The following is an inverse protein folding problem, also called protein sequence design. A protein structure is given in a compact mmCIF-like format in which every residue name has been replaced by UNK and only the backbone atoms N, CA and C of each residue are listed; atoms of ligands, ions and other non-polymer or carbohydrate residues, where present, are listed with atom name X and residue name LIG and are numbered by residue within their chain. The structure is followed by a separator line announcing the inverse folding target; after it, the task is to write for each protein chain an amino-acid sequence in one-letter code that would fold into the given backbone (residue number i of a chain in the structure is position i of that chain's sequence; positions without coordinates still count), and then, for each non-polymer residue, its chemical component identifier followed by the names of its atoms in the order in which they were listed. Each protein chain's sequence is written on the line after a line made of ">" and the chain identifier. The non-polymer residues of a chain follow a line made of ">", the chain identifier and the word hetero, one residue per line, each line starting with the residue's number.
data_IF_811732336131
#
_entry.id   IF_811732336131
#
_cell.length_a   1.000
_cell.length_b   1.000
_cell.length_c   1.000
_cell.angle_alpha   90.00
_cell.angle_beta   90.00
_cell.angle_gamma   90.00
#
_symmetry.space_group_name_H-M   'P 1'
#
loop_
_entity.id
_entity.type
_entity.pdbx_description
1 polymer ?
#
# COMPACT_ATOMS: atom_id res chain seq x y z
N UNK A 1 30.52 19.86 -13.87
CA UNK A 1 29.12 19.90 -13.24
C UNK A 1 28.00 19.38 -13.94
N UNK A 2 28.05 19.51 -15.54
CA UNK A 2 26.64 18.60 -16.29
C UNK A 2 26.81 17.23 -16.02
N UNK A 3 28.31 16.49 -15.95
CA UNK A 3 28.86 14.94 -15.44
C UNK A 3 27.79 14.31 -14.51
N UNK A 4 28.07 15.25 -13.25
CA UNK A 4 27.67 14.98 -11.92
C UNK A 4 25.57 15.45 -12.22
N UNK A 5 25.50 16.38 -12.69
CA UNK A 5 23.98 16.34 -12.61
C UNK A 5 22.95 15.24 -13.71
N UNK A 6 24.08 14.41 -14.72
CA UNK A 6 23.37 13.55 -15.84
C UNK A 6 23.32 12.37 -14.98
N UNK A 7 24.91 12.16 -14.54
CA UNK A 7 24.67 10.75 -13.15
C UNK A 7 23.57 10.88 -12.36
N UNK A 8 23.42 11.70 -11.55
CA UNK A 8 22.03 12.01 -10.56
C UNK A 8 20.86 11.96 -11.30
N UNK A 9 20.68 12.14 -12.76
CA UNK A 9 19.35 12.07 -13.08
C UNK A 9 19.39 10.54 -13.32
N UNK A 10 20.30 10.33 -14.37
CA UNK A 10 20.27 8.75 -14.38
C UNK A 10 19.93 7.70 -13.77
N UNK A 11 20.36 7.89 -12.10
CA UNK A 11 20.21 7.52 -10.73
C UNK A 11 18.89 7.58 -10.36
N UNK A 12 18.09 8.75 -10.67
CA UNK A 12 16.89 8.86 -10.37
C UNK A 12 15.96 8.22 -11.15
N UNK A 13 16.17 8.15 -12.08
CA UNK A 13 15.18 7.42 -13.23
C UNK A 13 15.06 5.90 -12.70
N UNK A 14 16.56 5.40 -12.48
CA UNK A 14 16.73 3.79 -12.07
C UNK A 14 16.00 4.07 -10.91
N UNK A 15 15.87 4.84 -9.98
CA UNK A 15 15.16 4.30 -8.41
C UNK A 15 14.15 4.29 -8.77
N UNK A 16 13.41 5.06 -9.46
CA UNK A 16 12.15 5.24 -9.90
C UNK A 16 11.56 4.13 -10.62
N UNK A 17 12.38 3.40 -11.67
CA UNK A 17 12.15 2.59 -12.30
C UNK A 17 11.91 1.12 -11.09
N UNK A 18 12.66 1.10 -10.08
CA UNK A 18 12.85 0.03 -9.27
C UNK A 18 11.66 0.10 -8.57
N UNK A 19 11.18 1.06 -7.91
CA UNK A 19 10.36 1.40 -7.02
C UNK A 19 8.68 1.40 -8.23
N UNK A 20 8.90 1.53 -8.95
CA UNK A 20 7.48 0.76 -9.92
C UNK A 20 6.98 -0.61 -10.59
N UNK A 21 8.09 -1.05 -10.27
CA UNK A 21 8.67 -2.65 -10.13
C UNK A 21 7.82 -2.98 -8.83
N UNK A 22 8.61 -2.44 -8.00
CA UNK A 22 7.72 -3.16 -6.58
C UNK A 22 6.25 -2.52 -6.56
N UNK A 23 5.80 -1.33 -6.82
CA UNK A 23 4.31 -1.17 -6.65
C UNK A 23 3.88 -1.99 -8.06
N UNK A 24 4.27 -2.67 -8.90
CA UNK A 24 3.56 -3.29 -9.64
C UNK A 24 3.11 -4.35 -9.02
N UNK A 25 4.30 -4.96 -8.58
CA UNK A 25 4.29 -6.42 -7.69
C UNK A 25 3.00 -5.99 -6.25
N UNK A 26 2.89 -5.05 -6.01
CA UNK A 26 1.57 -4.64 -4.64
C UNK A 26 0.77 -4.42 -5.56
N UNK A 27 0.10 -4.01 -6.29
CA UNK A 27 -1.03 -4.39 -7.50
C UNK A 27 -1.21 -5.55 -7.43
N UNK A 28 -0.46 -6.50 -7.80
CA UNK A 28 -0.91 -7.67 -9.08
C UNK A 28 -1.30 -8.16 -7.33
N UNK A 29 -0.41 -8.27 -6.24
CA UNK A 29 -1.33 -8.94 -4.75
C UNK A 29 -2.86 -8.37 -4.51
N UNK A 30 -2.77 -6.76 -4.87
CA UNK A 30 -4.00 -6.28 -4.50
C UNK A 30 -5.27 -7.05 -5.31
N UNK A 31 -4.70 -7.00 -6.45
CA UNK A 31 -5.63 -7.87 -7.78
C UNK A 31 -6.06 -9.34 -7.24
N UNK A 32 -5.07 -9.71 -6.85
CA UNK A 32 -5.13 -11.27 -6.08
C UNK A 32 -6.11 -11.20 -5.12
N UNK A 33 -5.21 -10.56 -4.79
CA UNK A 33 -6.43 -10.32 -2.74
C UNK A 33 -8.01 -10.07 -3.01
N UNK A 34 -8.50 -8.88 -3.74
CA UNK A 34 -9.83 -8.28 -4.34
C UNK A 34 -10.86 -9.43 -5.27
N UNK A 35 -9.66 -10.38 -5.91
CA UNK A 35 -10.51 -11.22 -6.68
C UNK A 35 -10.27 -12.71 -5.88
N UNK A 36 -10.24 -12.87 -4.93
CA UNK A 36 -9.88 -14.05 -4.37
C UNK A 36 -11.49 -14.43 -3.28
N UNK A 37 -12.37 -15.70 -3.87
CA UNK A 37 -13.83 -15.48 -3.59
C UNK A 37 -13.89 -15.64 -2.25
N UNK A 38 -13.37 -15.61 -1.15
CA UNK A 38 -13.06 -15.67 0.18
C UNK A 38 -13.39 -14.50 0.80
N UNK A 39 -12.68 -13.40 0.06
CA UNK A 39 -12.64 -11.91 0.50
C UNK A 39 -13.52 -11.56 -0.17
N UNK A 40 -14.20 -11.96 -1.76
CA UNK A 40 -15.38 -11.28 -1.94
C UNK A 40 -17.00 -11.78 -1.47
N UNK A 41 -16.93 -13.31 -0.80
CA UNK A 41 -17.61 -13.60 0.04
C UNK A 41 -17.91 -12.27 1.36
N UNK A 42 -16.66 -12.58 2.17
CA UNK A 42 -16.78 -11.42 3.19
C UNK A 42 -17.23 -9.78 3.10
N UNK A 43 -16.75 -9.33 1.72
CA UNK A 43 -17.53 -8.32 1.55
C UNK A 43 -18.55 -8.29 1.02
N UNK A 44 -19.46 -9.23 0.85
CA UNK A 44 -21.21 -9.43 0.15
C UNK A 44 -21.86 -10.18 1.46
N UNK A 45 -21.08 -10.48 2.46
CA UNK A 45 -21.83 -11.10 3.44
C UNK A 45 -22.36 -9.47 4.30
N UNK A 46 -23.54 -9.03 4.96
CA UNK A 46 -24.19 -8.43 5.46
C UNK A 46 -24.63 -8.95 7.33
N UNK A 47 -23.85 -10.04 7.38
CA UNK A 47 -24.08 -10.66 8.29
C UNK A 47 -23.13 -10.15 9.11
N UNK A 48 -23.72 -9.43 10.69
CA UNK A 48 -22.56 -9.28 11.52
C UNK A 48 -21.54 -10.04 12.19
N UNK A 49 -20.31 -10.37 11.80
CA UNK A 49 -19.71 -11.13 13.16
C UNK A 49 -19.76 -12.80 12.57
N UNK A 50 -19.94 -12.58 11.55
CA UNK A 50 -19.66 -14.50 10.73
C UNK A 50 -18.12 -14.60 10.71
N UNK A 51 -17.73 -14.87 11.92
CA UNK A 51 -16.11 -15.86 12.09
C UNK A 51 -15.55 -16.68 11.57
N UNK A 52 -16.50 -17.65 10.72
CA UNK A 52 -16.30 -18.12 9.87
C UNK A 52 -15.70 -17.47 7.90
N UNK A 53 -16.49 -17.04 7.54
CA UNK A 53 -16.53 -16.06 6.71
C UNK A 53 -15.37 -14.61 6.60
N UNK A 54 -15.07 -14.57 7.89
CA UNK A 54 -13.96 -13.68 8.35
C UNK A 54 -12.37 -14.32 8.16
N UNK A 55 -12.78 -15.35 8.96
CA UNK A 55 -11.91 -16.54 8.91
C UNK A 55 -11.23 -17.01 7.41
N UNK A 56 -11.92 -17.40 7.00
CA UNK A 56 -11.70 -17.84 5.31
C UNK A 56 -10.74 -16.33 4.44
N UNK A 57 -11.70 -15.69 4.85
CA UNK A 57 -11.10 -13.86 4.48
C UNK A 57 -9.50 -13.44 4.29
N UNK A 58 -9.27 -13.91 6.03
CA UNK A 58 -8.00 -13.13 6.80
C UNK A 58 -6.67 -14.24 6.54
N UNK A 59 -7.41 -16.15 6.17
CA UNK A 59 -6.33 -16.82 5.82
C UNK A 59 -5.86 -16.40 4.18
N UNK A 60 -7.25 -16.31 3.59
CA UNK A 60 -6.99 -16.15 2.16
C UNK A 60 -5.67 -14.54 1.95
N UNK A 61 -5.95 -13.63 2.75
CA UNK A 61 -4.92 -12.79 2.71
C UNK A 61 -3.48 -12.61 3.58
N UNK A 62 -3.70 -13.53 4.05
CA UNK A 62 -2.32 -14.02 4.91
C UNK A 62 -1.57 -15.05 3.65
N UNK A 63 -1.95 -16.14 2.74
CA UNK A 63 -1.70 -17.23 2.25
C UNK A 63 -1.09 -16.13 0.62
N UNK A 64 -1.81 -14.89 0.41
CA UNK A 64 -1.40 -14.41 -0.82
C UNK A 64 -0.11 -13.74 0.10
N UNK A 65 -0.69 -13.02 1.02
CA UNK A 65 0.63 -11.50 1.37
C UNK A 65 2.04 -12.40 1.66
N UNK A 66 2.36 -13.37 2.28
CA UNK A 66 3.12 -14.36 2.75
C UNK A 66 4.21 -14.57 1.29
N UNK A 67 3.62 -14.58 0.22
CA UNK A 67 4.72 -14.46 -1.03
C UNK A 67 5.49 -13.18 -1.59
N UNK A 68 4.76 -11.86 -0.44
CA UNK A 68 5.57 -10.64 -0.86
C UNK A 68 6.14 -10.06 0.04
N UNK A 69 7.53 -9.51 -0.73
CA UNK A 69 8.12 -8.28 0.67
C UNK A 69 7.25 -7.30 1.12
N UNK A 70 8.42 -6.52 1.97
CA UNK A 70 7.90 -5.33 2.87
C UNK A 70 6.45 -5.25 3.11
N UNK A 71 5.76 -5.88 2.79
CA UNK A 71 3.59 -6.08 3.63
C UNK A 71 4.47 -5.83 5.42
N UNK A 72 3.43 -4.75 5.72
CA UNK A 72 3.69 -4.39 7.51
C UNK A 72 2.12 -5.22 7.71
N UNK A 73 1.46 -4.55 7.00
CA UNK A 73 -0.05 -5.04 7.19
C UNK A 73 -1.19 -5.04 6.11
N UNK A 74 -2.27 -5.71 6.13
CA UNK A 74 -3.34 -5.38 4.52
C UNK A 74 -4.47 -4.96 5.82
N UNK A 75 -5.63 -4.03 5.06
CA UNK A 75 -6.38 -4.01 5.52
C UNK A 75 -7.91 -3.91 4.45
N UNK A 76 -9.16 -4.37 5.04
CA UNK A 76 -9.84 -4.59 3.59
C UNK A 76 -11.31 -4.22 5.06
N UNK A 77 -11.98 -3.09 4.18
CA UNK A 77 -12.47 -2.18 5.26
C UNK A 77 -13.89 -2.15 4.18
N UNK A 78 -15.50 -2.74 4.88
CA UNK A 78 -16.38 -2.56 4.12
C UNK A 78 -17.37 -1.04 3.99
N UNK A 79 -18.03 -0.84 3.59
CA UNK A 79 -18.80 -0.10 3.67
C UNK A 79 -19.27 0.26 5.14
N UNK A 80 -19.76 -0.61 5.63
CA UNK A 80 -20.21 0.09 6.97
C UNK A 80 -19.65 -0.48 8.37
N UNK A 81 -17.99 0.35 8.36
CA UNK A 81 -17.34 0.16 9.25
C UNK A 81 -17.06 -0.64 10.14
N UNK A 82 -17.35 -1.96 9.12
CA UNK A 82 -16.45 -3.23 9.28
C UNK A 82 -15.03 -3.26 8.77
N UNK A 83 -14.48 -4.04 9.03
CA UNK A 83 -12.85 -4.85 8.61
C UNK A 83 -12.10 -5.84 8.85
N UNK A 84 -11.62 -6.52 7.93
CA UNK A 84 -10.66 -7.80 8.79
C UNK A 84 -9.13 -6.91 8.04
N UNK A 85 -8.49 -7.65 9.18
CA UNK A 85 -6.85 -7.21 8.90
C UNK A 85 -5.47 -8.17 8.97
N UNK A 86 -4.69 -8.24 8.79
CA UNK A 86 -3.43 -8.69 8.88
C UNK A 86 -2.60 -7.95 9.16
N UNK A 87 -1.88 -8.14 10.25
CA UNK A 87 -0.36 -7.28 10.52
C UNK A 87 0.77 -8.36 10.78
N UNK A 88 1.77 -7.73 10.98
CA UNK A 88 3.27 -8.09 11.58
C UNK A 88 2.96 -7.32 12.64
N UNK A 89 2.70 -6.34 12.84
CA UNK A 89 3.27 -4.98 13.87
C UNK A 89 1.96 -4.88 14.51
N UNK A 90 1.82 -3.63 15.46
CA UNK A 90 0.85 -2.99 16.27
C UNK A 90 0.79 -1.50 15.39
N UNK A 91 -0.43 -1.33 14.13
CA UNK A 91 -0.85 -0.80 13.52
C UNK A 91 -2.34 0.79 13.96
N UNK A 92 -2.29 0.96 14.76
CA UNK A 92 -3.31 2.24 14.80
C UNK A 92 -3.89 2.83 13.69
N UNK A 93 -5.64 1.98 13.57
CA UNK A 93 -6.27 3.07 12.46
C UNK A 93 -7.24 3.82 12.83
N UNK A 94 -6.93 4.83 12.28
CA UNK A 94 -8.12 6.11 12.90
C UNK A 94 -9.73 5.47 11.67
N UNK A 95 -10.22 5.05 11.93
CA UNK A 95 -11.55 4.81 11.55
C UNK A 95 -12.58 5.89 11.28
N UNK A 96 -12.29 7.10 12.12
CA UNK A 96 -12.92 7.92 11.74
C UNK A 96 -12.33 8.93 10.29
N UNK A 97 -11.33 8.84 9.87
CA UNK A 97 -10.62 9.07 9.10
C UNK A 97 -11.14 8.06 7.73
N UNK A 98 -10.91 7.13 7.73
CA UNK A 98 -11.00 5.68 6.59
C UNK A 98 -12.46 6.11 6.32
N UNK A 99 -13.44 6.37 7.02
CA UNK A 99 -14.65 6.45 6.61
C UNK A 99 -15.54 7.89 6.63
N UNK A 100 -14.25 8.93 6.11
CA UNK A 100 -14.42 10.16 6.06
C UNK A 100 -14.78 10.34 4.79
N UNK A 101 -15.38 11.29 3.95
CA UNK A 101 -15.64 11.92 2.66
C UNK A 101 -14.54 12.15 2.06
N UNK A 102 -13.67 13.15 3.29
CA UNK A 102 -12.05 13.50 2.42
C UNK A 102 -11.25 12.75 2.14
N UNK A 103 -11.20 11.74 2.96
CA UNK A 103 -10.16 10.10 2.82
C UNK A 103 -10.82 9.76 1.62
N UNK A 104 -11.99 9.43 1.41
CA UNK A 104 -12.51 8.60 0.63
C UNK A 104 -12.64 9.13 -1.13
N UNK A 105 -12.89 10.42 -1.01
CA UNK A 105 -13.12 11.06 -2.71
C UNK A 105 -12.08 10.83 -3.07
N UNK A 106 -10.72 11.06 -2.88
CA UNK A 106 -9.92 10.51 -4.28
C UNK A 106 -9.86 9.29 -4.59
N UNK A 107 -9.92 8.08 -3.57
CA UNK A 107 -10.03 6.88 -3.81
C UNK A 107 -10.90 6.33 -5.14
N UNK A 108 -12.15 7.07 -4.48
CA UNK A 108 -13.35 6.46 -5.23
C UNK A 108 -12.86 6.95 -7.00
N UNK A 109 -12.71 8.34 -6.61
CA UNK A 109 -12.59 8.87 -8.26
C UNK A 109 -11.09 8.28 -9.01
N UNK A 110 -10.66 7.92 -8.35
CA UNK A 110 -9.27 6.51 -9.06
C UNK A 110 -9.64 5.46 -9.98
N UNK A 111 -11.55 4.88 -9.68
CA UNK A 111 -12.28 4.00 -10.17
C UNK A 111 -11.30 2.94 -10.40
N UNK A 112 -10.93 2.32 -9.10
CA UNK A 112 -10.16 0.73 -8.90
C UNK A 112 -8.65 1.17 -9.24
N UNK A 113 -7.95 2.39 -9.49
CA UNK A 113 -6.36 2.41 -9.64
C UNK A 113 -6.11 2.94 -8.50
N UNK A 114 -4.52 2.26 -8.01
CA UNK A 114 -4.30 2.48 -6.59
C UNK A 114 -3.88 4.01 -6.41
N UNK A 115 -3.95 4.64 -4.99
CA UNK A 115 -3.76 5.22 -4.76
C UNK A 115 -2.55 5.53 -3.66
N UNK A 116 -1.65 5.83 -3.93
CA UNK A 116 -0.10 6.07 -2.67
C UNK A 116 0.24 6.70 -1.73
N UNK A 117 0.05 6.40 -0.45
CA UNK A 117 0.15 7.59 0.61
C UNK A 117 1.01 7.40 1.56
N UNK A 118 1.55 8.26 1.96
CA UNK A 118 2.37 8.21 3.39
C UNK A 118 1.29 8.15 4.58
N UNK A 119 1.50 7.06 5.12
CA UNK A 119 0.72 6.64 6.42
C UNK A 119 -1.00 6.67 5.88
N UNK A 120 -1.62 6.51 4.54
CA UNK A 120 -2.23 6.62 4.55
C UNK A 120 -2.70 7.75 4.34
N UNK A 121 -2.58 8.93 4.03
CA UNK A 121 -3.06 10.31 4.95
C UNK A 121 -3.14 10.72 6.52
N UNK A 122 -2.38 9.93 7.49
CA UNK A 122 -2.63 10.27 8.59
C UNK A 122 -3.19 8.83 9.18
N UNK A 123 -4.19 7.69 8.66
CA UNK A 123 -5.32 7.03 8.44
C UNK A 123 -4.31 6.07 9.21
N UNK A 124 -3.75 5.66 9.35
CA UNK A 124 -2.30 4.65 9.54
C UNK A 124 -1.11 5.27 10.42
N UNK A 125 -0.70 4.52 11.51
CA UNK A 125 -0.04 4.50 12.50
C UNK A 125 0.67 3.55 13.43
N UNK A 126 2.10 3.10 13.04
CA UNK A 126 2.52 2.28 13.79
C UNK A 126 3.23 2.94 15.32
N UNK A 127 3.22 1.80 16.09
CA UNK A 127 3.21 1.59 17.59
C UNK A 127 4.69 2.89 17.88
N UNK A 128 5.74 2.46 17.31
CA UNK A 128 7.02 3.40 17.32
C UNK A 128 7.27 4.46 16.68
N UNK A 129 6.30 4.81 15.63
CA UNK A 129 6.24 5.79 14.74
C UNK A 129 6.64 5.65 13.22
N UNK A 130 7.43 4.64 13.05
CA UNK A 130 7.95 4.55 11.87
C UNK A 130 7.00 4.73 10.89
N UNK A 131 7.48 5.54 9.45
CA UNK A 131 6.40 5.68 8.60
C UNK A 131 5.88 4.80 7.53
N UNK A 132 5.10 4.42 7.05
CA UNK A 132 4.01 3.21 6.36
C UNK A 132 3.94 3.97 4.76
N UNK A 133 4.15 3.23 3.68
CA UNK A 133 3.97 3.73 2.60
C UNK A 133 2.70 2.96 2.18
N UNK A 134 1.36 3.55 2.31
CA UNK A 134 -0.31 3.06 2.12
C UNK A 134 -0.91 2.83 0.54
N UNK A 135 -0.66 1.74 -0.12
CA UNK A 135 -1.23 1.36 -1.08
C UNK A 135 -2.89 1.31 -1.23
N UNK A 136 -3.24 2.34 -1.77
CA UNK A 136 -4.97 2.21 -1.34
C UNK A 136 -5.61 2.36 -2.69
N UNK A 137 -6.53 1.07 -3.02
CA UNK A 137 -7.61 1.12 -3.85
C UNK A 137 -9.34 0.92 -3.59
N UNK A 138 -9.95 1.05 -4.27
CA UNK A 138 -11.57 0.48 -4.19
C UNK A 138 -11.63 -1.22 -4.74
N UNK A 139 -12.24 -1.64 -3.73
CA UNK A 139 -12.76 -3.34 -4.40
C UNK A 139 -14.07 -2.85 -4.79
N UNK A 140 -14.35 -3.30 -6.55
CA UNK A 140 -15.63 -3.03 -7.18
C UNK A 140 -15.85 -4.86 -7.32
N UNK A 141 -17.07 -5.21 -6.99
CA UNK A 141 -18.07 -6.18 -7.61
C UNK A 141 -17.49 -6.56 -8.52
N UNK A 142 -17.24 -7.78 -8.93
CA UNK A 142 -17.25 -8.43 -10.14
C UNK A 142 -18.39 -8.39 -11.06
N UNK A 143 -19.24 -8.46 -10.42
CA UNK A 143 -20.48 -8.89 -11.50
C UNK A 143 -21.14 -7.45 -11.71
N UNK A 144 -21.40 -6.74 -10.55
CA UNK A 144 -22.12 -5.11 -10.97
C UNK A 144 -21.46 -4.09 -10.58
N UNK A 145 -20.05 -4.03 -11.16
CA UNK A 145 -18.79 -2.95 -11.04
C UNK A 145 -19.05 -1.95 -9.98
N UNK A 146 -19.76 -2.11 -9.07
CA UNK A 146 -19.87 -1.60 -8.13
C UNK A 146 -18.76 -1.34 -6.91
N UNK A 147 -18.39 -0.47 -6.01
CA UNK A 147 -17.77 -0.49 -5.26
C UNK A 147 -18.40 -1.11 -4.14
N UNK A 148 -17.53 -2.02 -3.25
CA UNK A 148 -17.67 -3.19 -2.33
C UNK A 148 -16.87 -3.20 -1.39
N UNK A 149 -15.91 -2.40 -1.17
CA UNK A 149 -14.86 -2.39 -0.30
C UNK A 149 -13.60 -1.17 -0.62
N UNK A 150 -12.80 -1.02 0.48
CA UNK A 150 -11.24 -0.59 0.27
C UNK A 150 -10.49 -1.47 0.72
N UNK A 151 -9.41 -1.97 -0.19
CA UNK A 151 -8.48 -2.43 0.45
C UNK A 151 -6.85 -1.74 0.74
N UNK A 152 -6.44 -1.59 1.90
CA UNK A 152 -4.95 -0.85 2.03
C UNK A 152 -3.91 -1.93 2.37
N UNK A 153 -2.93 -1.91 1.72
CA UNK A 153 -1.38 -2.35 1.97
C UNK A 153 -0.79 -1.29 1.96
N UNK A 154 -0.20 -1.65 3.13
CA UNK A 154 0.84 -0.75 4.00
C UNK A 154 1.97 -1.49 3.78
N UNK A 155 3.15 -1.28 3.79
CA UNK A 155 4.60 -1.36 3.31
C UNK A 155 5.21 -0.65 4.62
N UNK A 156 6.60 -1.28 4.74
CA UNK A 156 7.26 -0.51 5.38
C UNK A 156 8.08 -0.11 4.94
N UNK A 157 8.92 1.13 4.80
CA UNK A 157 9.57 2.20 4.26
C UNK A 157 11.20 1.01 3.84
N UNK A 158 11.37 0.12 3.90
CA UNK A 158 12.68 -0.49 3.63
C UNK A 158 12.09 -0.56 1.84
N UNK A 159 11.10 -1.02 1.74
CA UNK A 159 10.99 -0.71 0.43
C UNK A 159 11.58 0.49 -0.68
N UNK A 160 11.60 1.57 0.11
CA UNK A 160 12.38 2.93 -0.13
C UNK A 160 13.77 2.62 -0.38
N UNK A 161 14.20 2.00 0.69
CA UNK A 161 15.79 1.97 1.10
C UNK A 161 16.27 1.15 0.40
N UNK A 162 15.47 -0.47 -0.29
CA UNK A 162 16.31 -1.30 -0.86
C UNK A 162 16.09 -0.47 -2.46
N UNK A 163 15.40 -0.05 -3.09
CA UNK A 163 15.17 0.79 -3.89
C UNK A 163 16.27 1.68 -4.43
N UNK A 164 16.90 2.38 -3.27
CA UNK A 164 17.91 3.01 -3.23
C UNK A 164 19.08 2.54 -3.31
N UNK A 165 19.46 1.31 -2.18
CA UNK A 165 20.50 0.69 -2.03
C UNK A 165 21.01 -0.11 -3.39
N UNK A 166 19.87 -0.66 -3.91
CA UNK A 166 20.50 -1.66 -5.45
C UNK A 166 21.21 -0.49 -6.41
N UNK A 167 21.02 0.61 -5.98
CA UNK A 167 21.38 1.55 -6.80
C UNK A 167 22.62 2.58 -6.69
N UNK A 168 23.01 2.58 -5.00
CA UNK A 168 24.42 3.00 -4.80
C UNK A 168 25.15 1.79 -4.79
N UNK A 169 26.29 2.00 -5.61
CA UNK A 169 27.68 1.25 -5.44
C UNK A 169 28.61 2.05 -4.77
N UNK A 170 29.31 1.73 -4.76
CA UNK A 170 30.89 2.37 -4.37
C UNK A 170 31.46 3.63 -5.08
N UNK A 171 30.96 3.02 -6.79
CA UNK A 171 31.37 4.23 -7.56
C UNK A 171 30.40 5.33 -8.00
N UNK A 172 28.75 4.92 -7.66
CA UNK A 172 27.53 5.73 -7.61
C UNK A 172 26.93 6.36 -6.26
N UNK A 173 27.73 7.68 -6.29
CA UNK A 173 27.02 8.42 -4.83
C UNK A 173 25.98 9.68 -5.17
N UNK A 174 24.87 9.69 -4.50
CA UNK A 174 24.07 10.81 -4.87
C UNK A 174 24.42 11.70 -4.26
N UNK A 175 24.55 13.23 -4.99
CA UNK A 175 25.49 14.09 -4.37
C UNK A 175 24.06 15.32 -4.62
N UNK A 176 23.68 15.81 -3.83
CA UNK A 176 23.10 17.66 -3.65
C UNK A 176 23.46 19.09 -3.44
N UNK A 177 23.60 19.45 -3.85
CA UNK A 177 24.12 20.76 -3.79
C UNK A 177 22.76 21.96 -2.76
N UNK A 178 23.88 22.34 -1.68
CA UNK A 178 22.75 23.05 -0.44
C UNK A 178 23.64 24.10 -0.35
N UNK A 179 23.42 25.54 -0.63
CA UNK A 179 23.85 26.34 0.23
C UNK A 179 25.15 26.64 -0.06
N UNK A 180 25.41 26.39 -1.44
CA UNK A 180 27.43 26.71 -0.92
C UNK A 180 28.04 25.44 -1.38
N UNK A 181 27.42 24.61 -0.90
CA UNK A 181 28.34 23.01 -0.73
C UNK A 181 27.38 21.39 -1.68
N UNK A 182 28.59 20.89 -1.90
CA UNK A 182 28.54 18.91 -2.34
C UNK A 182 28.26 18.93 -1.25
N UNK A 183 26.96 18.05 -0.53
CA UNK A 183 26.86 16.91 0.05
C UNK A 183 26.61 15.46 -0.47
#
# INVERSE_FOLDING_TARGET
>A
MEYVLDSNYNTMISIGNNLNVEFEVVDTMSQLIMTNSNVIEYLRDRGHENTRINNNAITAMYDISTKFNYVSSIYIFKEYKEYIHISRHLTNVDLNLVYSSLWRKEILEKRGACVIRVNGHGAFKKKFGEPLISVIRVINDIDTQKPIGIIVINLNIDILKNSFNDMTSDDRNFWYYAGGKIF
#
